data_IF_426707006665
#
_entry.id   IF_426707006665
#
_cell.length_a   1.000
_cell.length_b   1.000
_cell.length_c   1.000
_cell.angle_alpha   90.00
_cell.angle_beta   90.00
_cell.angle_gamma   90.00
#
_symmetry.space_group_name_H-M   'P 1'
#
loop_
_entity.id
_entity.type
_entity.pdbx_description
1 polymer ?
#
# COMPACT_ATOMS: atom_id res chain seq x y z
N UNK A 1 -34.28 42.62 71.77
CA UNK A 1 -33.19 41.72 73.34
C UNK A 1 -32.14 41.02 72.17
N UNK A 2 -31.34 41.53 72.87
CA UNK A 2 -29.60 41.37 72.10
C UNK A 2 -29.55 39.69 72.51
N UNK A 3 -29.90 39.47 70.63
CA UNK A 3 -29.17 37.99 70.87
C UNK A 3 -27.83 37.85 70.63
N UNK A 4 -27.20 37.12 71.55
CA UNK A 4 -25.57 37.27 71.99
C UNK A 4 -24.86 36.55 70.96
N UNK A 5 -24.83 36.89 69.70
CA UNK A 5 -24.35 35.66 68.15
C UNK A 5 -23.00 35.64 68.65
N UNK A 6 -22.03 34.70 68.89
CA UNK A 6 -20.42 34.54 68.58
C UNK A 6 -20.22 35.37 67.66
N UNK A 7 -18.69 36.32 67.77
CA UNK A 7 -18.18 37.44 66.84
C UNK A 7 -18.13 36.75 65.23
N UNK A 8 -17.68 35.57 65.46
CA UNK A 8 -17.62 34.64 64.08
C UNK A 8 -18.40 33.43 63.91
N UNK A 9 -18.86 33.38 62.74
CA UNK A 9 -19.38 32.12 62.30
C UNK A 9 -18.63 31.34 61.37
N UNK A 10 -19.37 30.33 61.15
CA UNK A 10 -18.87 29.41 60.20
C UNK A 10 -19.71 29.18 59.20
N UNK A 11 -19.37 29.03 58.01
CA UNK A 11 -19.81 29.36 56.49
C UNK A 11 -20.56 28.43 55.64
N UNK A 12 -21.62 27.85 55.21
CA UNK A 12 -21.77 26.90 54.46
C UNK A 12 -21.29 27.49 53.18
N UNK A 13 -20.19 27.22 52.74
CA UNK A 13 -20.19 27.85 51.25
C UNK A 13 -20.34 27.23 50.41
N UNK A 14 -20.92 25.60 50.23
CA UNK A 14 -21.62 25.00 49.08
C UNK A 14 -22.80 25.61 49.08
N UNK A 15 -23.70 25.32 50.28
CA UNK A 15 -24.73 26.23 50.42
C UNK A 15 -25.12 27.23 49.56
N UNK A 16 -24.17 28.27 50.35
CA UNK A 16 -24.20 29.79 49.64
C UNK A 16 -24.22 29.71 47.94
N UNK A 17 -23.09 28.83 47.28
CA UNK A 17 -23.02 28.65 46.17
C UNK A 17 -24.53 28.60 45.33
N UNK A 18 -24.61 27.70 45.93
CA UNK A 18 -25.89 26.79 45.71
C UNK A 18 -27.06 27.64 45.35
N UNK A 19 -27.60 28.12 46.49
CA UNK A 19 -28.49 29.19 46.74
C UNK A 19 -27.98 30.31 45.71
N UNK A 20 -26.89 30.91 45.30
CA UNK A 20 -26.90 31.97 44.73
C UNK A 20 -27.36 31.54 43.16
N UNK A 21 -26.62 30.26 42.86
CA UNK A 21 -26.70 30.17 41.33
C UNK A 21 -28.16 29.17 40.67
N UNK A 22 -28.91 28.82 42.30
CA UNK A 22 -30.43 28.75 41.92
C UNK A 22 -31.29 29.90 41.74
N UNK A 23 -30.69 31.28 42.67
CA UNK A 23 -31.61 32.44 42.35
C UNK A 23 -30.92 33.14 40.57
N UNK A 24 -30.39 32.86 40.27
CA UNK A 24 -29.44 32.81 39.22
C UNK A 24 -28.73 34.00 39.09
N UNK A 25 -28.17 34.49 40.53
CA UNK A 25 -27.59 35.80 40.90
C UNK A 25 -26.37 35.47 40.47
N UNK A 26 -25.70 36.48 40.28
CA UNK A 26 -23.81 36.38 39.71
C UNK A 26 -23.16 36.81 40.85
N UNK A 27 -21.76 36.99 41.01
CA UNK A 27 -21.13 37.19 42.11
C UNK A 27 -21.04 38.44 42.29
N UNK A 28 -20.84 39.25 41.16
CA UNK A 28 -20.59 40.79 40.62
C UNK A 28 -21.82 41.32 41.63
N UNK A 29 -23.17 40.88 41.34
CA UNK A 29 -24.57 41.54 42.06
C UNK A 29 -24.56 41.29 43.48
N UNK A 30 -24.42 39.90 43.84
CA UNK A 30 -24.26 39.33 45.80
C UNK A 30 -23.16 39.96 46.00
N UNK A 31 -22.05 40.63 45.22
CA UNK A 31 -20.37 41.39 45.93
C UNK A 31 -21.16 43.03 46.04
N UNK A 32 -22.06 43.29 45.26
CA UNK A 32 -22.36 44.37 45.25
C UNK A 32 -23.56 44.92 46.42
N UNK A 33 -24.60 43.94 46.76
CA UNK A 33 -25.50 44.02 47.65
C UNK A 33 -24.82 43.86 49.34
N UNK A 34 -23.92 43.05 49.14
CA UNK A 34 -23.29 42.72 50.52
C UNK A 34 -22.00 43.78 50.67
N UNK A 35 -21.64 44.25 49.88
CA UNK A 35 -20.82 45.38 49.66
C UNK A 35 -18.90 44.80 49.92
N UNK A 36 -18.91 43.63 49.10
CA UNK A 36 -17.71 43.30 49.35
C UNK A 36 -17.24 42.90 47.90
N UNK A 37 -16.14 42.98 47.28
CA UNK A 37 -15.27 42.80 46.58
C UNK A 37 -16.22 41.35 45.63
N UNK A 38 -15.96 41.13 44.67
CA UNK A 38 -16.43 39.65 43.81
C UNK A 38 -15.28 38.76 43.97
N UNK A 39 -14.46 39.12 44.60
CA UNK A 39 -13.00 37.93 45.48
C UNK A 39 -13.83 37.65 46.56
N UNK A 40 -13.87 38.54 47.21
CA UNK A 40 -14.46 37.81 48.56
C UNK A 40 -15.37 37.28 48.41
N UNK A 41 -16.63 36.91 47.91
CA UNK A 41 -17.21 36.56 47.50
C UNK A 41 -16.78 34.94 46.85
N UNK A 42 -16.07 34.96 45.96
CA UNK A 42 -15.29 34.03 45.48
C UNK A 42 -14.57 33.55 46.80
N UNK A 43 -14.35 33.96 47.44
CA UNK A 43 -13.51 33.16 48.52
C UNK A 43 -14.42 32.56 49.95
N UNK A 44 -15.22 32.80 49.89
CA UNK A 44 -15.96 32.47 50.46
C UNK A 44 -17.12 31.26 49.82
N UNK A 45 -17.35 31.26 48.81
CA UNK A 45 -18.23 30.27 47.85
C UNK A 45 -17.02 28.96 47.78
N UNK A 46 -15.87 29.41 47.53
CA UNK A 46 -14.63 28.46 47.66
C UNK A 46 -14.42 27.80 49.00
N UNK A 47 -14.87 27.83 49.95
CA UNK A 47 -14.21 27.75 51.32
C UNK A 47 -12.91 27.91 51.60
N UNK A 48 -12.32 29.42 51.06
CA UNK A 48 -11.29 29.52 51.12
C UNK A 48 -10.83 30.25 52.47
N UNK A 49 -12.07 31.11 52.94
CA UNK A 49 -12.35 31.83 54.09
C UNK A 49 -13.77 31.32 54.93
N UNK A 50 -13.20 30.13 55.70
CA UNK A 50 -14.34 29.35 56.28
C UNK A 50 -15.44 30.26 57.32
N UNK A 51 -15.18 30.78 57.88
CA UNK A 51 -14.96 31.81 59.40
C UNK A 51 -15.10 32.75 58.60
N UNK A 52 -16.38 33.67 59.19
CA UNK A 52 -16.26 35.08 58.95
C UNK A 52 -17.58 36.11 59.95
N UNK A 53 -17.24 37.30 60.11
CA UNK A 53 -17.72 38.12 61.14
C UNK A 53 -19.14 37.99 60.96
N UNK A 54 -20.17 37.83 62.14
CA UNK A 54 -21.89 37.64 61.78
C UNK A 54 -22.25 38.54 61.06
N UNK A 55 -21.83 39.91 61.13
CA UNK A 55 -22.31 41.05 60.32
C UNK A 55 -22.41 40.79 58.95
N UNK A 56 -21.42 40.26 58.35
CA UNK A 56 -21.30 40.12 57.10
C UNK A 56 -22.16 39.01 56.47
N UNK A 57 -22.01 37.80 57.72
CA UNK A 57 -23.11 36.48 57.00
C UNK A 57 -24.57 37.11 56.80
N UNK A 58 -24.86 38.05 58.25
CA UNK A 58 -26.38 38.31 58.05
C UNK A 58 -26.29 39.12 57.04
N UNK A 59 -25.69 39.66 56.21
CA UNK A 59 -25.71 40.32 55.01
C UNK A 59 -25.68 39.63 53.86
N UNK A 60 -25.00 38.76 53.65
CA UNK A 60 -24.77 37.51 52.67
C UNK A 60 -26.46 37.04 52.99
N UNK A 61 -26.78 36.22 54.15
CA UNK A 61 -27.85 36.01 53.93
C UNK A 61 -29.29 36.84 53.14
N UNK A 62 -29.25 38.14 54.01
CA UNK A 62 -29.91 39.29 53.04
C UNK A 62 -29.83 39.00 51.55
N UNK A 63 -28.57 39.46 51.15
CA UNK A 63 -28.88 39.18 49.82
C UNK A 63 -28.87 38.42 49.12
N UNK A 64 -29.00 36.97 49.80
CA UNK A 64 -29.32 35.68 48.87
C UNK A 64 -31.05 35.82 49.40
N UNK A 65 -31.55 36.60 49.93
CA UNK A 65 -32.91 36.56 50.55
C UNK A 65 -33.54 35.18 51.03
N UNK A 66 -32.52 34.59 52.16
CA UNK A 66 -32.52 33.28 53.24
C UNK A 66 -32.59 33.71 54.43
N UNK A 67 -33.10 32.86 55.33
CA UNK A 67 -32.41 32.89 56.83
C UNK A 67 -31.26 32.55 57.28
N UNK A 68 -30.39 32.99 58.21
CA UNK A 68 -28.87 33.35 58.11
C UNK A 68 -28.46 31.47 58.45
N UNK A 69 -29.27 30.66 59.15
CA UNK A 69 -29.51 29.53 59.66
C UNK A 69 -29.02 28.92 58.55
N UNK A 70 -29.32 28.82 56.89
CA UNK A 70 -29.00 27.95 55.60
C UNK A 70 -28.31 28.46 55.29
N UNK A 71 -27.50 29.38 55.41
CA UNK A 71 -25.95 29.49 54.84
C UNK A 71 -24.75 28.90 56.05
N UNK A 72 -24.96 29.27 57.22
CA UNK A 72 -24.24 28.19 58.48
C UNK A 72 -24.05 26.86 58.36
N UNK A 73 -22.82 26.60 58.74
CA UNK A 73 -22.48 25.13 58.94
C UNK A 73 -23.43 24.49 60.10
N UNK A 74 -24.26 23.19 60.11
CA UNK A 74 -25.03 22.69 61.32
C UNK A 74 -23.63 21.58 61.69
N UNK A 75 -24.00 21.58 63.07
CA UNK A 75 -23.03 20.43 63.53
C UNK A 75 -23.28 18.78 63.64
N UNK A 76 -24.03 18.63 62.70
CA UNK A 76 -24.47 17.69 61.74
C UNK A 76 -23.61 17.20 60.62
N UNK A 77 -22.99 18.47 59.94
CA UNK A 77 -22.56 18.19 58.88
C UNK A 77 -20.78 17.54 58.76
N UNK A 78 -20.45 17.57 59.98
CA UNK A 78 -19.30 16.86 59.95
C UNK A 78 -18.28 15.42 59.79
N UNK A 79 -20.62 15.20 59.51
CA UNK A 79 -19.90 13.75 59.12
C UNK A 79 -19.88 13.25 57.20
N UNK A 80 -19.69 14.37 56.44
CA UNK A 80 -20.34 13.95 55.11
C UNK A 80 -19.17 14.63 53.84
N UNK A 81 -18.13 14.90 54.70
CA UNK A 81 -16.85 15.46 53.94
C UNK A 81 -15.60 14.20 53.89
N UNK A 82 -15.86 12.72 53.54
CA UNK A 82 -14.76 12.23 52.99
C UNK A 82 -14.75 12.41 51.50
N UNK A 83 -13.62 13.15 51.14
CA UNK A 83 -13.68 12.70 49.76
C UNK A 83 -13.71 11.24 49.21
N UNK A 84 -14.81 10.99 48.53
CA UNK A 84 -14.72 9.93 47.62
C UNK A 84 -13.55 9.92 46.45
N UNK A 85 -12.54 9.82 46.73
CA UNK A 85 -11.30 9.44 46.14
C UNK A 85 -10.60 9.12 46.23
N UNK A 86 -10.34 7.60 46.48
CA UNK A 86 -9.45 6.66 46.53
C UNK A 86 -10.04 5.48 45.52
N UNK A 87 -10.60 5.18 45.25
CA UNK A 87 -11.36 4.08 44.57
C UNK A 87 -10.85 3.74 43.54
N UNK A 88 -10.91 4.97 42.21
CA UNK A 88 -10.25 5.15 41.07
C UNK A 88 -9.28 6.19 40.56
N UNK A 89 -8.13 6.19 40.64
CA UNK A 89 -7.30 4.96 40.12
C UNK A 89 -6.13 4.17 40.82
N UNK A 90 -6.63 2.98 41.45
CA UNK A 90 -5.41 2.02 41.07
C UNK A 90 -5.82 1.08 40.08
N UNK A 91 -5.84 1.81 38.84
CA UNK A 91 -5.93 0.47 38.19
C UNK A 91 -4.89 -0.83 38.10
N UNK A 92 -5.35 -1.80 38.49
CA UNK A 92 -4.48 -3.03 38.69
C UNK A 92 -3.13 -2.88 37.46
N UNK A 93 -2.24 -3.27 37.78
CA UNK A 93 -1.27 -2.62 36.65
C UNK A 93 -1.45 -3.85 35.51
N UNK A 94 -2.73 -5.16 35.70
CA UNK A 94 -3.30 -5.61 34.65
C UNK A 94 -4.35 -5.04 33.60
N UNK A 95 -4.97 -3.97 34.27
CA UNK A 95 -5.81 -3.34 33.43
C UNK A 95 -5.16 -2.26 32.79
N UNK A 96 -4.05 -1.43 33.08
CA UNK A 96 -3.34 -0.53 31.98
C UNK A 96 -2.12 -1.61 31.33
N UNK A 97 -1.52 -2.60 31.31
CA UNK A 97 -1.42 -3.50 30.80
C UNK A 97 -1.84 -4.18 29.95
N UNK A 98 -3.31 -4.12 29.65
CA UNK A 98 -4.53 -5.12 29.03
C UNK A 98 -4.71 -3.65 28.45
N UNK A 99 -4.99 -2.88 28.79
CA UNK A 99 -5.32 -1.32 27.75
C UNK A 99 -4.04 -1.24 26.67
N UNK A 100 -3.05 -1.54 27.14
CA UNK A 100 -1.20 -1.32 26.60
C UNK A 100 -1.24 -2.01 25.46
N UNK A 101 -1.89 -3.76 25.36
CA UNK A 101 -2.03 -4.64 24.95
C UNK A 101 -2.63 -4.09 23.41
N UNK A 102 -3.77 -4.04 24.16
CA UNK A 102 -5.00 -3.58 23.07
C UNK A 102 -4.50 -2.10 22.25
N UNK A 103 -3.95 -1.52 22.16
CA UNK A 103 -3.11 -0.55 21.35
C UNK A 103 -2.41 -1.09 21.05
N UNK A 104 -1.63 -1.75 21.00
CA UNK A 104 -0.62 -2.69 20.34
C UNK A 104 -1.06 -3.76 19.56
N UNK A 105 -2.23 -4.48 19.82
CA UNK A 105 -2.85 -5.46 19.11
C UNK A 105 -3.36 -4.10 18.44
N UNK A 106 -3.95 -2.83 18.23
CA UNK A 106 -4.81 -2.11 17.59
C UNK A 106 -3.50 -1.12 16.17
N UNK A 107 -2.47 -1.04 16.68
CA UNK A 107 -1.75 -0.54 16.40
C UNK A 107 -0.70 -1.97 15.52
N UNK A 108 -0.35 -3.27 16.07
CA UNK A 108 -0.17 -4.17 15.08
C UNK A 108 -1.27 -4.48 13.97
N UNK A 109 -2.77 -4.37 14.03
CA UNK A 109 -3.92 -4.87 13.47
C UNK A 109 -3.69 -3.91 12.31
N UNK A 110 -3.58 -2.53 12.48
CA UNK A 110 -3.76 -1.42 11.47
C UNK A 110 -2.19 -1.47 10.64
N UNK A 111 -1.03 -1.71 11.13
CA UNK A 111 0.21 -1.86 10.58
C UNK A 111 0.08 -3.32 9.57
N UNK A 112 -0.54 -4.53 9.97
CA UNK A 112 -1.12 -5.54 9.58
C UNK A 112 -1.72 -4.97 8.15
N UNK A 113 -2.82 -4.72 8.68
CA UNK A 113 -3.45 -3.68 7.76
C UNK A 113 -3.35 -3.17 6.72
N UNK A 114 -2.55 -2.33 6.92
CA UNK A 114 -1.66 -1.21 5.95
C UNK A 114 -0.91 -2.07 4.63
N UNK A 115 -0.30 -3.22 5.55
CA UNK A 115 0.33 -4.49 4.69
C UNK A 115 -0.49 -5.00 3.91
N UNK A 116 -1.62 -5.42 3.77
CA UNK A 116 -2.85 -6.49 3.11
C UNK A 116 -3.88 -5.21 2.15
N UNK A 117 -3.30 -3.89 1.88
CA UNK A 117 -3.20 -2.96 0.70
C UNK A 117 -2.68 -4.22 -0.64
N UNK A 118 -3.75 -5.10 -1.19
CA UNK A 118 -3.42 -5.59 -2.32
C UNK A 118 -2.24 -5.19 -3.10
N UNK A 119 -1.33 -6.44 -3.40
CA UNK A 119 -0.19 -6.69 -4.06
C UNK A 119 -0.62 -6.66 -5.48
N UNK A 120 -1.01 -6.42 -6.04
CA UNK A 120 -1.36 -6.49 -7.67
C UNK A 120 0.08 -6.95 -8.48
N UNK A 121 0.10 -8.47 -8.40
CA UNK A 121 0.95 -9.02 -8.64
C UNK A 121 0.81 -9.22 -10.16
N UNK A 122 1.61 -8.38 -10.71
CA UNK A 122 1.96 -9.03 -12.38
C UNK A 122 3.39 -10.18 -12.48
N UNK A 123 2.16 -11.24 -13.36
CA UNK A 123 3.38 -12.24 -13.69
C UNK A 123 3.57 -12.63 -14.92
N UNK A 124 4.70 -12.63 -15.67
CA UNK A 124 5.64 -12.77 -17.09
C UNK A 124 6.30 -13.86 -17.35
N UNK A 125 5.52 -14.62 -18.12
CA UNK A 125 6.09 -16.30 -18.78
C UNK A 125 6.78 -15.55 -20.08
N UNK A 126 8.25 -15.96 -20.46
CA UNK A 126 8.78 -16.33 -21.49
C UNK A 126 8.64 -17.11 -22.15
N UNK A 127 8.26 -17.39 -23.74
CA UNK A 127 8.70 -18.83 -24.25
C UNK A 127 9.40 -18.23 -25.31
N UNK A 128 10.68 -19.12 -25.71
CA UNK A 128 11.68 -18.82 -26.50
C UNK A 128 11.71 -20.23 -27.78
N UNK A 129 12.10 -20.55 -28.59
CA UNK A 129 12.30 -21.72 -29.28
C UNK A 129 13.59 -22.45 -28.66
N UNK A 130 13.75 -23.83 -29.48
CA UNK A 130 14.64 -24.68 -28.87
C UNK A 130 16.07 -23.68 -29.62
N UNK A 131 16.08 -23.17 -30.67
CA UNK A 131 17.48 -22.79 -31.81
C UNK A 131 17.31 -21.98 -31.75
N UNK A 132 18.35 -21.25 -32.34
CA UNK A 132 18.70 -20.02 -33.63
C UNK A 132 19.89 -20.28 -34.09
N UNK A 133 20.19 -20.19 -35.39
CA UNK A 133 21.09 -20.20 -36.39
C UNK A 133 22.17 -18.52 -36.44
N UNK A 134 22.80 -18.26 -36.77
CA UNK A 134 23.36 -17.09 -36.87
C UNK A 134 22.57 -16.52 -38.23
N UNK A 135 22.23 -15.40 -37.88
CA UNK A 135 21.79 -14.30 -38.64
C UNK A 135 19.74 -14.95 -39.07
N UNK A 136 19.43 -15.74 -38.05
CA UNK A 136 18.33 -16.24 -38.16
C UNK A 136 17.36 -15.17 -37.36
N UNK A 137 15.73 -15.50 -38.02
CA UNK A 137 14.83 -14.54 -37.15
C UNK A 137 14.25 -15.73 -36.46
N UNK A 138 14.21 -15.29 -35.18
CA UNK A 138 13.29 -16.64 -34.33
C UNK A 138 12.25 -15.69 -33.30
N UNK A 139 10.75 -16.20 -33.07
CA UNK A 139 9.83 -15.51 -32.86
C UNK A 139 9.73 -15.68 -31.27
N UNK A 140 9.71 -14.79 -30.73
CA UNK A 140 9.56 -14.29 -29.20
C UNK A 140 8.48 -13.82 -28.76
N UNK A 141 7.72 -14.70 -27.54
CA UNK A 141 6.51 -14.38 -26.70
C UNK A 141 6.49 -14.04 -25.35
N UNK A 142 6.17 -13.55 -24.22
CA UNK A 142 5.87 -13.25 -23.03
C UNK A 142 4.25 -13.37 -22.95
N UNK A 143 3.94 -13.79 -22.28
CA UNK A 143 2.41 -14.31 -21.63
C UNK A 143 2.60 -13.36 -20.08
N UNK A 144 1.75 -12.42 -20.17
CA UNK A 144 1.31 -11.63 -18.51
C UNK A 144 0.04 -12.05 -18.35
N UNK A 145 -0.15 -12.51 -17.18
CA UNK A 145 -0.81 -12.47 -15.90
C UNK A 145 -1.15 -11.49 -14.66
N UNK A 146 -2.00 -11.13 -14.61
CA UNK A 146 -2.28 -10.24 -13.74
C UNK A 146 -3.28 -10.49 -12.65
N UNK A 147 -3.20 -10.68 -11.40
CA UNK A 147 -4.69 -11.47 -10.62
C UNK A 147 -5.57 -10.09 -10.21
N UNK A 148 -5.40 -9.05 -10.43
CA UNK A 148 -6.37 -7.99 -10.61
C UNK A 148 -6.50 -7.15 -11.77
N UNK A 149 -7.16 -5.92 -11.56
CA UNK A 149 -7.51 -4.65 -11.97
C UNK A 149 -6.24 -4.53 -12.87
N UNK A 150 -5.49 -4.31 -13.48
CA UNK A 150 -4.08 -3.77 -14.51
C UNK A 150 -4.07 -2.23 -14.21
N UNK A 151 -3.73 -2.08 -12.82
CA UNK A 151 -2.69 -0.76 -12.24
C UNK A 151 -1.64 -0.03 -13.36
N UNK A 152 -1.14 -0.96 -14.35
CA UNK A 152 -0.34 -0.46 -15.02
C UNK A 152 1.07 -1.13 -14.67
N UNK A 153 2.24 -1.92 -15.55
CA UNK A 153 3.17 -2.29 -15.33
C UNK A 153 4.45 -1.53 -16.29
N UNK A 154 5.71 -2.45 -15.73
CA UNK A 154 6.82 -1.96 -16.85
C UNK A 154 7.71 -3.47 -16.45
N UNK A 155 7.40 -3.63 -18.14
CA UNK A 155 8.27 -4.92 -18.43
C UNK A 155 9.65 -4.87 -19.05
N UNK A 156 10.78 -4.81 -18.45
CA UNK A 156 11.59 -5.10 -18.71
C UNK A 156 12.72 -6.33 -19.56
N UNK A 157 13.23 -6.51 -20.73
CA UNK A 157 13.92 -7.63 -21.33
C UNK A 157 14.96 -7.25 -21.78
N UNK A 158 16.20 -7.65 -21.67
CA UNK A 158 17.52 -8.14 -22.19
C UNK A 158 17.76 -9.55 -22.53
N UNK A 159 18.61 -8.57 -24.23
CA UNK A 159 18.55 -10.34 -24.93
C UNK A 159 20.10 -9.65 -25.36
N UNK A 160 20.61 -10.99 -25.48
CA UNK A 160 22.18 -11.26 -26.36
C UNK A 160 22.92 -10.20 -27.22
N UNK A 161 24.02 -9.59 -26.74
CA UNK A 161 24.48 -8.21 -27.21
C UNK A 161 24.74 -8.98 -28.99
N UNK A 162 24.14 -7.78 -29.80
CA UNK A 162 24.46 -7.87 -31.03
C UNK A 162 23.33 -8.44 -31.55
N UNK A 163 22.37 -8.84 -31.08
CA UNK A 163 21.24 -9.19 -31.60
C UNK A 163 20.13 -8.11 -31.67
N UNK A 164 19.09 -8.06 -32.96
CA UNK A 164 18.10 -6.78 -32.75
C UNK A 164 16.71 -7.80 -33.15
N UNK A 165 15.77 -6.84 -32.19
CA UNK A 165 14.59 -7.01 -32.29
C UNK A 165 14.46 -6.19 -33.84
N UNK A 166 13.59 -6.75 -34.59
CA UNK A 166 13.37 -6.38 -36.03
C UNK A 166 11.41 -5.50 -36.30
N UNK A 167 10.84 -6.30 -35.33
CA UNK A 167 9.47 -6.30 -35.11
C UNK A 167 8.95 -6.75 -33.74
N UNK A 168 8.03 -6.34 -33.12
CA UNK A 168 7.30 -6.48 -31.80
C UNK A 168 5.54 -5.98 -31.77
N UNK A 169 5.04 -6.54 -31.23
CA UNK A 169 3.30 -6.02 -31.01
C UNK A 169 3.04 -6.61 -29.56
N UNK A 170 2.97 -5.66 -28.77
CA UNK A 170 2.80 -4.18 -28.76
C UNK A 170 4.21 -3.68 -29.20
N UNK A 171 4.43 -2.42 -29.56
CA UNK A 171 5.34 -1.52 -30.10
C UNK A 171 6.29 -0.96 -28.76
N UNK A 172 7.43 -1.32 -28.87
CA UNK A 172 8.49 -1.19 -27.56
C UNK A 172 7.99 0.15 -26.45
N UNK A 173 8.00 0.57 -25.79
CA UNK A 173 8.49 2.26 -25.29
C UNK A 173 9.36 2.63 -25.45
N UNK A 174 10.35 1.86 -25.03
CA UNK A 174 12.11 1.73 -25.72
C UNK A 174 12.63 0.75 -25.95
N UNK A 175 13.56 1.04 -26.83
CA UNK A 175 14.50 0.04 -27.68
C UNK A 175 15.84 0.44 -27.86
N UNK A 176 17.16 -0.28 -27.83
CA UNK A 176 18.05 -0.18 -27.76
C UNK A 176 18.98 -1.31 -27.94
N UNK A 177 19.10 -1.88 -29.40
CA UNK A 177 19.53 -2.91 -29.75
C UNK A 177 20.59 -3.55 -29.84
N UNK A 178 21.42 -1.94 -29.34
CA UNK A 178 23.28 -2.00 -29.36
C UNK A 178 23.46 -2.80 -27.93
N UNK A 179 22.67 -2.39 -26.72
CA UNK A 179 22.49 -3.10 -25.36
C UNK A 179 22.07 -4.37 -24.92
N UNK A 180 21.16 -4.68 -26.17
CA UNK A 180 20.52 -5.96 -26.18
C UNK A 180 18.98 -5.41 -24.87
N UNK A 181 18.29 -4.38 -25.14
CA UNK A 181 17.71 -3.86 -24.04
C UNK A 181 16.16 -3.36 -24.41
N UNK A 182 15.27 -4.15 -23.90
CA UNK A 182 13.82 -3.26 -24.20
C UNK A 182 12.35 -3.11 -23.02
N UNK A 183 12.24 -2.61 -23.37
CA UNK A 183 11.10 -2.06 -22.22
C UNK A 183 9.24 -1.86 -22.66
N UNK A 184 8.76 -2.76 -22.02
CA UNK A 184 7.15 -2.03 -22.81
C UNK A 184 6.79 -1.54 -21.22
N UNK A 185 5.89 -0.33 -21.06
CA UNK A 185 5.27 0.15 -20.13
C UNK A 185 3.58 0.11 -20.62
N UNK A 186 2.71 -0.59 -19.94
CA UNK A 186 1.55 -0.48 -19.91
C UNK A 186 0.90 0.30 -18.65
N UNK A 187 -0.22 1.18 -19.03
CA UNK A 187 -0.74 1.78 -18.50
C UNK A 187 -2.11 1.26 -17.85
N UNK A 188 -2.48 1.69 -16.71
CA UNK A 188 -4.15 1.41 -15.71
C UNK A 188 -4.79 1.10 -17.29
N UNK A 189 -5.38 0.19 -17.26
CA UNK A 189 -6.65 -0.29 -18.37
C UNK A 189 -6.23 -1.00 -19.88
N UNK A 190 -4.71 -0.40 -19.63
CA UNK A 190 -3.92 -1.42 -20.95
C UNK A 190 -4.18 -2.94 -20.84
N UNK A 191 -5.08 -3.60 -21.38
CA UNK A 191 -4.78 -5.24 -21.85
C UNK A 191 -4.15 -5.60 -22.31
N UNK A 192 -2.72 -5.39 -21.93
CA UNK A 192 -1.84 -5.98 -22.72
C UNK A 192 -1.30 -7.23 -22.09
N UNK A 193 -1.54 -8.88 -22.52
CA UNK A 193 -2.10 -9.99 -22.30
C UNK A 193 -0.75 -10.71 -22.99
N UNK A 194 -0.43 -10.32 -24.01
CA UNK A 194 1.09 -11.06 -25.02
C UNK A 194 1.59 -10.07 -25.36
N UNK A 195 3.06 -10.27 -25.33
CA UNK A 195 4.36 -9.51 -25.82
C UNK A 195 4.86 -10.67 -27.15
N UNK A 196 4.69 -9.78 -28.17
CA UNK A 196 5.54 -10.83 -29.52
C UNK A 196 6.27 -10.06 -29.84
N UNK A 197 7.98 -11.22 -30.06
CA UNK A 197 8.48 -9.50 -30.80
C UNK A 197 9.49 -10.77 -31.67
N UNK A 198 10.28 -10.26 -33.04
CA UNK A 198 10.71 -10.92 -33.63
C UNK A 198 12.52 -10.61 -33.44
N UNK A 199 13.40 -11.42 -32.98
CA UNK A 199 14.47 -11.27 -32.71
C UNK A 199 15.14 -11.51 -34.03
N UNK A 200 16.46 -10.93 -34.64
CA UNK A 200 17.31 -11.43 -35.57
C UNK A 200 18.50 -11.89 -34.60
N UNK A 201 19.05 -12.72 -34.55
CA UNK A 201 20.46 -13.15 -34.26
C UNK A 201 21.43 -12.91 -34.71
N UNK A 202 22.40 -12.23 -34.13
CA UNK A 202 23.87 -12.00 -34.24
C UNK A 202 24.49 -12.55 -35.54
N UNK A 203 24.61 -12.25 -36.46
CA UNK A 203 25.30 -12.97 -37.81
C UNK A 203 26.63 -13.57 -37.56
N UNK A 204 27.55 -12.79 -36.18
CA UNK A 204 28.72 -13.15 -35.70
C UNK A 204 28.75 -14.08 -34.92
N UNK A 205 27.61 -14.66 -34.11
CA UNK A 205 27.57 -15.84 -33.05
C UNK A 205 27.95 -16.93 -33.69
N UNK A 206 28.87 -17.44 -32.74
CA UNK A 206 29.57 -18.62 -32.91
C UNK A 206 28.19 -20.02 -32.42
N UNK A 207 28.15 -21.11 -33.73
CA UNK A 207 27.54 -22.09 -33.42
C UNK A 207 28.06 -22.59 -32.16
N UNK A 208 27.17 -23.86 -31.85
CA UNK A 208 27.31 -24.24 -30.34
C UNK A 208 27.36 -23.28 -29.30
N UNK A 209 27.18 -22.81 -29.57
CA UNK A 209 27.12 -21.62 -27.91
C UNK A 209 25.34 -21.69 -27.43
N UNK A 210 25.42 -20.52 -26.44
CA UNK A 210 23.82 -20.37 -25.79
C UNK A 210 23.19 -19.17 -25.67
N UNK A 211 22.67 -18.58 -26.21
CA UNK A 211 22.17 -17.22 -25.96
C UNK A 211 21.20 -16.78 -24.49
N UNK A 212 21.40 -15.86 -23.90
CA UNK A 212 20.75 -15.86 -22.76
C UNK A 212 19.97 -14.70 -23.02
N UNK A 213 18.60 -14.86 -22.12
CA UNK A 213 17.80 -13.71 -22.26
C UNK A 213 17.45 -13.91 -20.80
N UNK A 214 17.18 -12.57 -19.94
CA UNK A 214 16.88 -12.12 -18.91
C UNK A 214 15.52 -10.74 -18.98
N UNK A 215 14.36 -11.30 -18.33
CA UNK A 215 13.49 -10.21 -17.94
C UNK A 215 12.89 -10.10 -17.20
N UNK A 216 12.49 -8.99 -16.41
CA UNK A 216 11.62 -8.63 -15.25
C UNK A 216 10.45 -7.77 -15.32
N UNK A 217 9.20 -7.56 -14.24
CA UNK A 217 8.20 -6.97 -14.22
C UNK A 217 8.02 -6.35 -12.94
N UNK A 218 7.69 -5.04 -13.32
CA UNK A 218 7.29 -3.94 -12.18
C UNK A 218 5.90 -3.85 -12.19
N UNK A 219 4.75 -4.11 -11.39
CA UNK A 219 3.68 -3.51 -11.21
C UNK A 219 4.02 -1.76 -10.79
N UNK A 220 3.07 -1.13 -11.62
CA UNK A 220 2.80 0.17 -11.68
C UNK A 220 1.36 0.61 -10.37
N UNK A 221 1.34 1.26 -9.16
CA UNK A 221 2.24 2.47 -8.82
C UNK A 221 3.55 2.07 -7.67
N UNK A 222 3.64 1.19 -6.95
CA UNK A 222 4.38 0.71 -6.16
C UNK A 222 5.83 0.84 -6.66
N UNK A 223 6.87 1.66 -6.10
CA UNK A 223 8.08 2.19 -6.20
C UNK A 223 8.78 0.79 -5.74
N UNK A 224 8.65 0.51 -4.66
CA UNK A 224 9.09 -0.40 -3.53
C UNK A 224 9.01 -1.79 -3.30
N UNK A 225 8.31 -2.33 -4.34
CA UNK A 225 7.93 -3.37 -5.21
C UNK A 225 9.34 -4.37 -5.74
N UNK A 226 10.37 -5.08 -5.27
CA UNK A 226 11.60 -5.76 -6.06
C UNK A 226 10.58 -6.01 -7.33
N UNK A 227 11.76 -5.70 -8.65
CA UNK A 227 11.23 -6.24 -9.71
C UNK A 227 10.47 -7.91 -9.60
N UNK A 228 10.15 -8.59 -10.10
CA UNK A 228 9.51 -9.92 -10.54
C UNK A 228 10.47 -10.41 -11.46
N UNK A 229 11.44 -11.45 -11.31
CA UNK A 229 12.17 -12.11 -12.69
C UNK A 229 10.95 -12.40 -13.44
N UNK A 230 11.11 -12.60 -15.04
CA UNK A 230 10.24 -13.04 -15.89
C UNK A 230 10.56 -14.57 -15.72
N UNK A 231 9.54 -15.44 -15.78
CA UNK A 231 9.95 -17.02 -15.74
C UNK A 231 9.68 -17.45 -17.23
N UNK A 232 10.08 -18.97 -17.14
CA UNK A 232 10.10 -19.40 -18.82
C UNK A 232 11.03 -19.53 -19.29
N UNK A 233 11.58 -19.92 -20.24
CA UNK A 233 12.85 -20.17 -21.09
C UNK A 233 13.59 -19.05 -20.98
N UNK A 234 14.52 -19.29 -20.47
CA UNK A 234 16.15 -18.44 -20.83
C UNK A 234 16.86 -18.48 -21.31
N UNK A 235 17.12 -19.56 -21.91
CA UNK A 235 18.51 -19.86 -23.36
C UNK A 235 17.97 -20.30 -24.16
N UNK A 236 18.75 -20.18 -25.50
CA UNK A 236 18.25 -20.11 -26.61
C UNK A 236 19.20 -21.01 -27.49
N UNK A 237 19.53 -22.38 -28.19
CA UNK A 237 20.95 -22.91 -28.49
C UNK A 237 21.20 -22.41 -29.78
N UNK A 238 22.83 -22.09 -29.73
CA UNK A 238 22.82 -21.53 -31.04
C UNK A 238 23.54 -22.74 -32.01
N UNK A 239 22.47 -23.11 -33.10
CA UNK A 239 22.74 -24.83 -34.19
C UNK A 239 21.82 -24.36 -35.39
N UNK A 240 21.88 -24.79 -36.46
CA UNK A 240 21.62 -24.56 -37.28
C UNK A 240 20.41 -24.84 -38.02
N UNK A 241 19.49 -24.88 -36.59
CA UNK A 241 18.32 -25.35 -37.03
C UNK A 241 17.03 -24.30 -37.05
N UNK A 242 16.25 -24.35 -37.63
CA UNK A 242 15.25 -23.66 -37.29
C UNK A 242 14.17 -23.48 -36.45
N UNK A 243 13.84 -22.70 -36.28
CA UNK A 243 13.15 -22.02 -35.02
C UNK A 243 11.70 -23.46 -34.69
N UNK A 244 11.51 -23.70 -35.87
CA UNK A 244 10.25 -24.43 -35.68
C UNK A 244 10.80 -26.23 -35.80
N UNK A 245 11.36 -26.90 -35.68
CA UNK A 245 12.73 -27.31 -35.84
C UNK A 245 12.82 -27.95 -34.31
N UNK A 246 11.65 -28.94 -33.86
CA UNK A 246 12.12 -28.82 -32.59
C UNK A 246 12.87 -29.97 -31.69
N UNK A 247 12.90 -30.84 -32.63
CA UNK A 247 13.78 -32.35 -32.61
C UNK A 247 15.44 -32.07 -33.05
N UNK A 248 15.54 -31.24 -33.92
CA UNK A 248 16.77 -30.81 -34.75
C UNK A 248 17.69 -32.13 -35.69
N UNK A 249 16.43 -32.51 -36.22
CA UNK A 249 16.98 -33.64 -37.52
C UNK A 249 16.83 -33.08 -38.95
N UNK A 250 17.01 -31.89 -38.93
CA UNK A 250 16.58 -30.72 -40.48
C UNK A 250 15.58 -31.59 -40.99
N UNK A 251 14.34 -31.67 -40.19
CA UNK A 251 13.13 -32.22 -40.76
C UNK A 251 12.23 -31.05 -40.09
N UNK A 252 10.72 -30.59 -40.79
CA UNK A 252 10.03 -30.13 -40.38
C UNK A 252 8.76 -31.06 -40.19
N UNK A 253 8.35 -31.98 -39.66
CA UNK A 253 7.23 -32.83 -39.69
C UNK A 253 5.60 -31.80 -39.26
N UNK A 254 4.43 -32.85 -39.68
CA UNK A 254 3.52 -32.13 -39.74
C UNK A 254 3.12 -31.89 -37.77
N UNK A 255 3.45 -32.66 -36.96
CA UNK A 255 3.37 -32.21 -35.75
C UNK A 255 4.18 -31.14 -35.09
N UNK A 256 5.25 -30.63 -35.36
CA UNK A 256 6.13 -29.31 -35.73
C UNK A 256 5.15 -28.41 -36.40
N UNK A 257 5.18 -28.65 -38.17
CA UNK A 257 4.10 -27.85 -38.40
C UNK A 257 3.10 -26.98 -37.65
N UNK A 258 1.95 -27.84 -37.42
CA UNK A 258 1.22 -27.53 -36.30
C UNK A 258 1.44 -26.65 -34.94
N UNK A 259 2.50 -27.02 -34.44
CA UNK A 259 3.49 -26.24 -33.02
C UNK A 259 3.84 -24.45 -33.99
N UNK A 260 4.51 -24.62 -35.09
CA UNK A 260 4.71 -23.59 -35.91
C UNK A 260 3.22 -22.39 -36.09
N UNK A 261 2.07 -23.62 -36.43
CA UNK A 261 0.86 -22.82 -36.72
C UNK A 261 0.46 -22.10 -35.60
N UNK A 262 0.30 -22.61 -34.24
CA UNK A 262 0.38 -21.68 -32.84
C UNK A 262 0.88 -20.86 -32.76
N UNK A 263 2.24 -21.18 -32.80
CA UNK A 263 3.37 -19.53 -32.64
C UNK A 263 2.70 -18.63 -33.71
N UNK A 264 2.01 -19.37 -34.99
CA UNK A 264 2.08 -17.76 -35.88
C UNK A 264 0.76 -17.26 -35.90
N UNK A 265 -0.59 -18.11 -34.83
CA UNK A 265 -1.18 -17.55 -35.05
C UNK A 265 -1.51 -16.36 -33.41
N UNK A 266 -0.48 -16.49 -32.77
CA UNK A 266 -0.31 -16.32 -31.33
C UNK A 266 0.35 -14.78 -31.69
N UNK A 267 1.40 -14.55 -32.68
CA UNK A 267 2.24 -13.20 -33.58
C UNK A 267 1.73 -12.76 -34.19
N UNK A 268 0.05 -12.92 -35.16
CA UNK A 268 -0.41 -12.59 -36.25
C UNK A 268 -0.12 -10.62 -36.43
N UNK A 269 0.23 -10.51 -35.43
CA UNK A 269 0.66 -9.00 -35.38
C UNK A 269 2.02 -8.70 -35.53
N UNK A 270 2.89 -9.79 -35.92
CA UNK A 270 4.10 -9.29 -36.38
C UNK A 270 4.55 -10.09 -37.93
N UNK A 271 5.02 -10.10 -38.42
CA UNK A 271 5.42 -10.47 -39.92
C UNK A 271 6.41 -11.70 -39.92
N UNK A 272 5.91 -12.82 -39.25
CA UNK A 272 6.85 -14.16 -39.48
C UNK A 272 6.76 -14.67 -40.62
N UNK A 273 8.07 -15.12 -40.96
CA UNK A 273 7.96 -15.64 -42.73
C UNK A 273 7.88 -16.99 -42.47
N UNK A 274 5.96 -16.85 -42.89
CA UNK A 274 5.79 -18.58 -43.02
C UNK A 274 5.92 -19.21 -44.17
N UNK A 275 6.61 -18.38 -45.76
CA UNK A 275 6.57 -18.99 -46.75
C UNK A 275 8.05 -20.07 -46.68
N UNK A 276 8.93 -18.87 -46.02
CA UNK A 276 10.21 -20.39 -45.48
C UNK A 276 9.57 -21.83 -45.57
N UNK A 277 9.47 -21.14 -44.18
CA UNK A 277 8.73 -22.61 -43.58
C UNK A 277 7.84 -23.72 -44.41
N UNK A 278 7.04 -23.12 -45.15
CA UNK A 278 6.18 -23.76 -45.78
C UNK A 278 6.90 -24.97 -47.11
N UNK A 279 8.13 -23.73 -47.61
CA UNK A 279 8.73 -24.79 -48.51
C UNK A 279 9.71 -25.38 -48.01
N UNK A 280 10.09 -25.22 -47.09
CA UNK A 280 11.16 -26.51 -46.29
C UNK A 280 10.13 -27.90 -46.05
N UNK A 281 9.27 -27.47 -45.06
CA UNK A 281 7.73 -28.69 -45.43
C UNK A 281 7.56 -29.21 -46.47
N UNK A 282 6.96 -28.49 -47.33
CA UNK A 282 6.86 -29.21 -48.82
C UNK A 282 8.19 -30.20 -49.49
N UNK A 283 9.43 -29.20 -49.06
CA UNK A 283 10.15 -30.37 -50.04
C UNK A 283 11.06 -31.53 -48.69
N UNK A 284 10.86 -31.76 -47.77
CA UNK A 284 10.66 -33.01 -46.26
C UNK A 284 11.88 -32.76 -45.46
N UNK A 285 13.13 -31.89 -45.97
CA UNK A 285 13.99 -31.85 -45.27
C UNK A 285 14.83 -30.25 -45.90
N UNK A 286 16.01 -29.87 -45.23
CA UNK A 286 16.64 -28.57 -45.48
C UNK A 286 17.84 -28.68 -45.01
N UNK A 287 18.70 -27.57 -45.06
CA UNK A 287 20.07 -27.59 -44.71
C UNK A 287 20.31 -25.89 -44.44
N UNK A 288 21.16 -25.71 -43.56
CA UNK A 288 21.62 -24.50 -43.41
C UNK A 288 22.72 -23.86 -43.51
N UNK A 289 22.86 -23.12 -45.17
CA UNK A 289 23.74 -22.19 -45.72
C UNK A 289 24.57 -21.17 -44.96
N UNK A 290 25.61 -21.05 -44.18
CA UNK A 290 27.06 -21.10 -43.87
C UNK A 290 26.95 -19.38 -44.47
N UNK A 291 27.38 -19.10 -45.78
CA UNK A 291 27.96 -18.11 -46.47
C UNK A 291 26.85 -17.05 -46.40
N UNK A 292 25.01 -17.52 -46.54
CA UNK A 292 24.21 -16.76 -46.73
C UNK A 292 23.47 -16.54 -45.41
N UNK A 293 23.98 -17.11 -44.50
CA UNK A 293 23.22 -17.45 -42.94
C UNK A 293 21.49 -17.64 -43.47
N UNK A 294 21.09 -18.47 -44.40
CA UNK A 294 19.68 -18.95 -45.02
C UNK A 294 19.37 -20.31 -44.58
N UNK A 295 17.96 -20.64 -44.56
CA UNK A 295 17.76 -21.66 -44.21
C UNK A 295 17.14 -22.31 -46.07
N UNK A 296 17.54 -23.05 -47.01
CA UNK A 296 17.44 -23.49 -48.09
C UNK A 296 16.80 -24.91 -48.10
N UNK A 297 15.54 -25.30 -48.40
CA UNK A 297 15.15 -26.42 -48.83
C UNK A 297 15.41 -27.66 -49.58
N UNK A 298 16.10 -28.91 -48.96
CA UNK A 298 17.19 -29.99 -49.86
C UNK A 298 16.29 -30.94 -49.75
N UNK A 299 15.78 -31.15 -50.50
CA UNK A 299 14.73 -32.87 -50.53
C UNK A 299 16.18 -33.78 -50.50
N UNK A 300 15.51 -34.70 -49.82
CA UNK A 300 16.16 -36.01 -49.77
C UNK A 300 16.58 -37.18 -50.81
#
# INVERSE_FOLDING_TARGET
MPENNPPTVCLNSKAVRRIREDKKLTQLYVAKVVGVTTDTISRWENNRYPSMKTANALRLAEALEVPLEEILQSDEDDSQNKPKSWFLLRLPKLLILFFLFLIVIVVSAFFYHRQVVLQTSVFATRFLPGYAAPGAVIPVRIQLRTEEENNGFILRESFPLGWKIIESYPPPSSLDNEKGVVRWIAKRGDQMFLITYLIKADSLVKLEGEAYFRGSVIAAPDRRMSPKPVEGDRVVKIQPFLWADLNGDNQIDDKEMLEASKVAEEMKNVHLDWSVLQSIWDAGSYSYEVESQTFVPAPK
#
